data_IF_244762536988
#
_entry.id   IF_244762536988
#
_cell.length_a   1.000
_cell.length_b   1.000
_cell.length_c   1.000
_cell.angle_alpha   90.00
_cell.angle_beta   90.00
_cell.angle_gamma   90.00
#
_symmetry.space_group_name_H-M   'P 1'
#
loop_
_entity.id
_entity.type
_entity.pdbx_description
1 polymer ?
#
# COMPACT_ATOMS: atom_id res chain seq x y z
N UNK A 1 2.95 -5.53 -1.35
CA UNK A 1 3.23 -4.21 -1.81
C UNK A 1 2.30 -2.86 -1.94
N UNK A 2 3.53 -2.04 -2.02
CA UNK A 2 3.43 -0.36 -1.67
C UNK A 2 3.13 0.64 -3.60
N UNK A 3 2.44 1.79 -2.83
CA UNK A 3 1.89 2.45 -4.26
C UNK A 3 1.25 3.73 -3.25
N UNK A 4 0.85 4.60 -4.02
CA UNK A 4 0.31 5.46 -4.01
C UNK A 4 -1.24 5.23 -3.50
N UNK A 5 -2.67 6.13 -2.75
CA UNK A 5 -3.69 5.99 -3.14
C UNK A 5 -4.26 5.84 -4.82
N UNK A 6 -5.30 4.82 -4.55
CA UNK A 6 -6.11 4.80 -6.21
C UNK A 6 -4.95 3.86 -7.06
N UNK A 7 -3.49 3.37 -7.11
CA UNK A 7 -2.71 2.70 -7.80
C UNK A 7 -2.81 1.10 -8.18
N UNK A 8 -3.78 0.81 -7.99
CA UNK A 8 -4.76 -0.62 -7.63
C UNK A 8 -3.95 -1.81 -7.13
N UNK A 9 -3.02 -1.39 -5.30
CA UNK A 9 -2.70 -2.41 -4.99
C UNK A 9 -3.29 -3.00 -3.97
N UNK A 10 -4.48 -2.99 -3.69
CA UNK A 10 -5.61 -3.94 -3.14
C UNK A 10 -6.17 -4.66 -4.07
N UNK A 11 -6.64 -4.06 -5.65
CA UNK A 11 -7.17 -5.26 -6.57
C UNK A 11 -6.00 -6.03 -6.76
N UNK A 12 -4.57 -5.90 -7.14
CA UNK A 12 -3.18 -6.64 -7.07
C UNK A 12 -3.43 -7.39 -5.74
N UNK A 13 -3.20 -7.08 -5.05
CA UNK A 13 -2.91 -8.34 -3.88
C UNK A 13 -4.30 -9.26 -3.79
N UNK A 14 -5.47 -9.06 -4.27
CA UNK A 14 -6.35 -10.13 -4.49
C UNK A 14 -6.03 -10.51 -5.51
N UNK A 15 -5.55 -10.25 -7.14
CA UNK A 15 -5.30 -11.21 -7.68
C UNK A 15 -4.39 -12.40 -7.64
N UNK A 16 -3.04 -11.20 -6.69
CA UNK A 16 -2.07 -12.41 -6.60
C UNK A 16 -2.52 -14.03 -5.54
N UNK A 17 -3.36 -13.19 -4.58
CA UNK A 17 -4.17 -14.11 -3.83
C UNK A 17 -5.24 -15.36 -4.35
N UNK A 18 -5.80 -14.78 -5.58
CA UNK A 18 -6.56 -15.61 -6.30
C UNK A 18 -6.04 -16.42 -7.02
N UNK A 19 -4.55 -16.40 -7.18
CA UNK A 19 -3.56 -17.30 -8.19
C UNK A 19 -3.25 -18.24 -7.80
N UNK A 20 -2.69 -17.84 -6.66
CA UNK A 20 -2.67 -19.12 -5.25
C UNK A 20 -3.43 -19.55 -4.46
N UNK A 21 -4.78 -19.78 -5.08
CA UNK A 21 -5.34 -20.02 -3.90
C UNK A 21 -5.69 -21.62 -3.37
N UNK A 22 -4.48 -22.48 -3.94
CA UNK A 22 -4.66 -23.54 -3.45
C UNK A 22 -3.63 -23.38 -2.49
N UNK A 23 -3.07 -22.71 -2.08
CA UNK A 23 -2.08 -22.28 -0.72
C UNK A 23 -2.67 -21.65 0.27
N UNK A 24 -2.37 -21.20 1.93
CA UNK A 24 -2.95 -20.49 2.39
C UNK A 24 -2.55 -18.98 2.10
N UNK A 25 -3.15 -18.28 1.78
CA UNK A 25 -3.16 -17.18 1.47
C UNK A 25 -3.74 -15.72 2.28
N UNK A 26 -2.83 -15.50 3.07
CA UNK A 26 -3.61 -14.48 4.07
C UNK A 26 -3.23 -12.98 3.48
N UNK A 27 -3.85 -11.65 3.15
CA UNK A 27 -3.76 -10.81 2.88
C UNK A 27 -3.82 -9.49 4.12
N UNK A 28 -3.23 -8.89 4.17
CA UNK A 28 -3.16 -7.35 5.51
C UNK A 28 -3.28 -6.40 4.95
N UNK A 29 -4.11 -5.56 4.39
CA UNK A 29 -4.35 -4.14 4.69
C UNK A 29 -3.94 -3.66 5.38
N UNK A 30 -2.73 -2.34 5.45
CA UNK A 30 -2.23 -1.31 6.44
C UNK A 30 -3.20 -0.47 7.04
N UNK A 31 -4.46 -0.07 5.74
CA UNK A 31 -5.15 0.95 6.32
C UNK A 31 -6.31 -0.07 7.65
N UNK A 32 -6.21 -1.09 7.76
CA UNK A 32 -6.89 -1.85 9.03
C UNK A 32 -6.22 -1.82 10.52
N UNK A 33 -4.98 -1.33 10.36
CA UNK A 33 -3.99 -0.94 11.42
C UNK A 33 -3.63 0.60 11.70
N UNK A 34 -4.85 1.37 11.54
CA UNK A 34 -4.88 2.65 11.98
C UNK A 34 -5.15 3.30 13.04
N UNK A 35 -4.32 3.69 13.94
CA UNK A 35 -4.45 4.35 15.06
C UNK A 35 -5.83 4.94 15.22
N UNK A 36 -6.44 5.29 16.34
CA UNK A 36 -7.81 5.69 16.38
C UNK A 36 -7.86 7.23 16.17
N UNK A 37 -8.83 6.96 15.12
CA UNK A 37 -9.04 8.66 14.71
C UNK A 37 -8.92 10.07 15.34
N UNK A 38 -9.04 10.01 16.09
CA UNK A 38 -9.20 11.32 17.55
C UNK A 38 -7.64 11.70 17.83
N UNK A 39 -6.56 10.22 17.80
CA UNK A 39 -5.66 10.42 18.07
C UNK A 39 -4.49 10.84 16.76
N UNK A 40 -4.73 10.69 15.59
CA UNK A 40 -4.20 10.95 14.02
C UNK A 40 -3.87 12.54 14.36
N UNK A 41 -2.93 13.28 14.01
CA UNK A 41 -2.76 14.58 13.94
C UNK A 41 -4.35 14.99 12.43
N UNK A 42 -4.07 16.27 12.78
CA UNK A 42 -5.28 17.06 11.63
C UNK A 42 -4.10 18.07 10.97
N UNK A 43 -4.35 18.23 9.87
CA UNK A 43 -4.08 19.26 8.54
C UNK A 43 -5.29 20.00 8.63
N UNK A 44 -4.79 21.05 8.77
CA UNK A 44 -6.19 22.15 8.56
C UNK A 44 -7.17 21.89 9.30
N UNK A 45 -8.17 21.16 9.46
CA UNK A 45 -9.62 20.95 9.17
C UNK A 45 -9.85 19.49 9.46
N UNK A 46 -8.93 18.59 8.54
CA UNK A 46 -9.12 17.02 8.24
C UNK A 46 -7.82 16.49 8.93
N UNK A 47 -8.58 14.98 8.87
CA UNK A 47 -7.65 14.33 9.83
C UNK A 47 -6.30 13.54 8.66
N UNK A 48 -5.27 13.71 8.91
CA UNK A 48 -3.53 13.89 8.09
C UNK A 48 -3.92 12.08 7.84
N UNK A 49 -4.82 11.05 7.01
CA UNK A 49 -4.68 10.27 7.19
C UNK A 49 -3.12 9.12 5.63
N UNK A 50 -2.54 10.58 5.27
CA UNK A 50 -1.49 10.64 4.51
C UNK A 50 -0.15 10.63 5.25
N UNK A 51 0.32 10.35 6.63
CA UNK A 51 1.68 9.98 7.27
C UNK A 51 1.59 9.15 8.07
N UNK A 52 2.68 8.35 7.92
CA UNK A 52 3.31 7.21 8.88
C UNK A 52 2.79 7.09 10.12
N UNK A 53 2.32 8.42 11.03
CA UNK A 53 2.29 8.36 12.65
C UNK A 53 0.31 8.05 12.43
N UNK A 54 0.02 8.31 10.99
CA UNK A 54 -1.80 7.25 11.26
C UNK A 54 -1.13 6.13 11.32
N UNK A 55 -0.71 4.99 11.40
CA UNK A 55 -0.64 3.99 11.13
C UNK A 55 0.26 2.86 12.85
N UNK A 56 -0.70 1.77 13.07
CA UNK A 56 0.18 1.51 14.04
C UNK A 56 0.76 0.21 13.75
N UNK A 57 2.35 0.96 13.28
CA UNK A 57 3.15 0.15 12.82
C UNK A 57 3.53 -1.44 13.79
N UNK A 58 3.35 -1.16 15.20
CA UNK A 58 3.65 -2.22 16.12
C UNK A 58 2.66 -3.74 15.99
N UNK A 59 1.20 -2.84 16.01
CA UNK A 59 0.01 -4.15 15.60
C UNK A 59 0.40 -4.51 14.59
N UNK A 60 0.92 -3.73 13.15
CA UNK A 60 0.89 -4.23 12.12
C UNK A 60 2.00 -5.38 11.98
N UNK A 61 3.41 -5.13 12.27
CA UNK A 61 4.13 -6.22 12.15
C UNK A 61 4.08 -7.53 13.66
N UNK A 62 3.52 -6.99 14.60
CA UNK A 62 2.95 -7.95 15.06
C UNK A 62 2.12 -9.29 14.19
N UNK A 63 1.09 -8.49 13.35
CA UNK A 63 0.07 -9.18 12.89
C UNK A 63 0.72 -10.19 11.73
N UNK A 64 1.68 -9.52 10.76
CA UNK A 64 2.42 -10.40 9.60
C UNK A 64 3.12 -11.31 10.67
N UNK A 65 3.86 -11.01 11.68
CA UNK A 65 4.54 -12.35 12.20
C UNK A 65 3.55 -13.56 12.82
N UNK A 66 2.26 -13.21 13.18
CA UNK A 66 1.37 -14.05 13.35
C UNK A 66 0.56 -14.57 12.28
N UNK A 67 0.43 -13.97 11.14
CA UNK A 67 -0.02 -14.42 9.78
C UNK A 67 0.66 -15.60 9.18
N UNK A 68 2.39 -15.64 9.22
CA UNK A 68 3.45 -16.03 8.38
C UNK A 68 3.60 -17.62 9.60
N UNK A 69 2.84 -17.54 10.55
CA UNK A 69 3.08 -19.08 11.28
C UNK A 69 2.01 -19.75 10.65
N UNK A 70 0.94 -19.27 10.23
CA UNK A 70 -0.46 -20.02 9.57
C UNK A 70 -0.53 -19.93 8.44
N UNK A 71 0.12 -19.15 7.37
CA UNK A 71 -0.20 -19.29 5.85
C UNK A 71 0.96 -19.57 5.21
N UNK A 72 1.16 -19.71 3.84
CA UNK A 72 2.04 -20.45 3.04
C UNK A 72 2.66 -18.72 2.26
N UNK A 73 1.76 -18.09 2.09
CA UNK A 73 2.06 -16.62 1.95
C UNK A 73 1.10 -15.74 2.56
N UNK A 74 2.16 -14.78 2.71
CA UNK A 74 1.67 -13.16 3.53
C UNK A 74 1.46 -12.06 2.16
N UNK A 75 0.34 -11.71 2.24
CA UNK A 75 0.72 -10.06 1.07
C UNK A 75 0.31 -9.05 2.24
N UNK A 76 1.27 -8.10 2.26
CA UNK A 76 0.75 -6.88 2.86
C UNK A 76 0.68 -5.59 1.72
N UNK A 77 -0.33 -4.91 1.91
CA UNK A 77 -0.50 -3.80 0.86
C UNK A 77 -0.87 -2.62 1.46
N UNK A 78 -0.19 -1.70 1.32
CA UNK A 78 -0.71 0.10 1.67
C UNK A 78 0.16 0.68 1.31
N UNK A 79 -0.24 1.96 1.80
CA UNK A 79 1.13 3.75 1.78
C UNK A 79 2.38 3.45 2.35
N UNK A 80 2.41 2.97 3.05
CA UNK A 80 3.48 3.03 4.35
C UNK A 80 4.23 1.48 4.23
N UNK A 81 3.44 0.63 3.80
CA UNK A 81 4.45 -1.15 3.97
C UNK A 81 6.22 -1.07 3.87
N UNK A 82 6.55 -0.26 2.65
CA UNK A 82 8.01 -0.19 3.05
C UNK A 82 8.75 1.05 3.75
N UNK A 83 7.86 1.79 4.62
CA UNK A 83 8.35 2.72 5.75
C UNK A 83 9.58 2.43 6.74
N UNK A 84 8.75 1.18 7.60
CA UNK A 84 10.46 0.53 8.00
C UNK A 84 10.99 -0.66 8.05
N UNK A 85 12.28 0.04 8.42
CA UNK A 85 13.05 -0.99 7.56
C UNK A 85 12.88 -2.22 8.58
N UNK A 86 12.12 -2.51 9.71
CA UNK A 86 12.02 -3.82 10.14
C UNK A 86 10.78 -4.36 9.19
N UNK A 87 9.98 -3.95 8.85
CA UNK A 87 8.65 -4.73 7.97
C UNK A 87 9.70 -4.97 6.61
N UNK A 88 10.46 -3.95 6.48
CA UNK A 88 11.42 -4.55 5.10
C UNK A 88 12.14 -5.73 5.15
N UNK A 89 13.08 -5.63 6.34
CA UNK A 89 13.25 -7.32 6.36
C UNK A 89 12.49 -8.54 6.30
N UNK A 90 11.19 -8.36 6.41
CA UNK A 90 10.24 -9.82 7.04
C UNK A 90 9.87 -9.77 5.05
N UNK A 91 9.83 -8.99 4.21
CA UNK A 91 9.84 -9.41 2.61
C UNK A 91 10.94 -9.94 1.84
N UNK A 92 10.18 -10.98 1.39
CA UNK A 92 10.89 -11.74 0.05
C UNK A 92 10.95 -11.19 -0.95
N UNK A 93 9.60 -10.57 -1.68
CA UNK A 93 9.30 -10.10 -2.74
C UNK A 93 8.63 -8.42 -2.49
N UNK A 94 8.92 -7.37 -3.35
CA UNK A 94 8.56 -6.75 -3.00
C UNK A 94 8.09 -5.43 -4.73
N UNK A 95 6.30 -5.18 -4.76
CA UNK A 95 5.90 -4.82 -5.71
C UNK A 95 5.74 -3.60 -5.36
N UNK A 96 5.72 -2.45 -6.31
CA UNK A 96 5.71 -1.02 -6.27
C UNK A 96 4.73 -0.51 -7.19
N UNK A 97 3.78 -0.01 -7.23
CA UNK A 97 2.45 0.44 -8.12
C UNK A 97 2.34 1.83 -8.18
N UNK A 98 3.68 2.49 -9.54
CA UNK A 98 3.15 3.99 -9.35
C UNK A 98 1.93 4.28 -10.83
N UNK A 99 1.92 5.38 -10.40
CA UNK A 99 0.42 6.09 -11.20
C UNK A 99 1.38 7.45 -11.68
N UNK A 100 0.65 8.08 -13.32
CA UNK A 100 0.85 9.60 -13.13
C UNK A 100 -0.06 10.47 -12.08
N UNK A 101 0.47 11.60 -12.17
CA UNK A 101 -0.20 12.69 -11.64
C UNK A 101 -1.78 13.07 -12.55
N UNK A 102 -2.06 12.92 -13.27
CA UNK A 102 -3.00 13.30 -13.84
C UNK A 102 -3.93 11.89 -13.58
N UNK A 103 -3.53 10.46 -13.98
CA UNK A 103 -4.19 9.11 -13.45
C UNK A 103 -4.82 9.24 -12.04
N UNK A 104 -3.76 9.69 -10.89
CA UNK A 104 -3.98 9.62 -9.68
C UNK A 104 -4.94 11.16 -9.35
N UNK A 105 -5.19 12.01 -9.64
CA UNK A 105 -6.33 13.03 -9.54
C UNK A 105 -7.86 12.62 -10.38
N UNK A 106 -7.50 12.19 -11.79
CA UNK A 106 -9.10 11.52 -11.93
C UNK A 106 -9.66 10.56 -11.00
N UNK A 107 -8.68 9.24 -11.07
CA UNK A 107 -9.59 8.36 -10.34
C UNK A 107 -9.64 8.62 -8.93
N UNK A 108 -8.91 9.91 -8.08
CA UNK A 108 -9.08 10.32 -6.54
C UNK A 108 -10.39 11.28 -6.79
N UNK A 109 -10.69 11.86 -7.72
CA UNK A 109 -11.66 12.82 -7.66
C UNK A 109 -13.22 12.05 -7.96
N UNK A 110 -13.03 10.66 -9.15
CA UNK A 110 -13.64 9.57 -8.60
C UNK A 110 -14.24 8.68 -7.59
N UNK A 111 -13.04 8.87 -6.91
CA UNK A 111 -13.71 8.09 -5.19
C UNK A 111 -14.20 8.76 -4.47
N UNK A 112 -15.21 8.35 -3.72
CA UNK A 112 -15.87 8.99 -3.16
C UNK A 112 -16.04 7.89 -1.89
N UNK A 113 -15.72 6.65 -1.59
CA UNK A 113 -15.77 5.95 -0.61
C UNK A 113 -15.61 6.38 0.66
N UNK A 114 -14.82 7.63 0.98
CA UNK A 114 -14.72 8.29 2.39
C UNK A 114 -15.51 9.41 2.66
N UNK A 115 -16.28 9.70 1.45
CA UNK A 115 -16.85 11.11 0.79
C UNK A 115 -16.09 11.57 -0.27
N UNK A 116 -17.03 12.85 -0.59
CA UNK A 116 -16.33 14.13 -1.34
C UNK A 116 -14.87 14.96 -0.45
N UNK A 117 -13.61 14.32 -0.97
CA UNK A 117 -12.54 15.22 -0.47
C UNK A 117 -12.33 16.09 -1.13
N UNK A 118 -11.89 18.09 -0.44
CA UNK A 118 -11.36 18.92 -0.77
C UNK A 118 -10.21 18.96 -1.61
N UNK A 119 -10.12 19.55 -2.73
CA UNK A 119 -9.09 19.60 -3.65
C UNK A 119 -7.62 19.81 -3.54
N UNK A 120 -7.80 20.56 -1.80
CA UNK A 120 -6.35 20.52 -1.05
C UNK A 120 -5.71 19.60 -0.78
N UNK A 121 -6.91 18.89 -0.15
CA UNK A 121 -6.44 17.58 0.04
C UNK A 121 -6.38 16.66 -0.92
N UNK A 122 -6.53 16.67 -1.90
CA UNK A 122 -6.27 15.38 -2.83
C UNK A 122 -4.62 15.96 -3.11
N UNK A 123 -4.52 16.73 -3.44
CA UNK A 123 -3.35 17.64 -3.32
C UNK A 123 -2.36 17.31 -2.70
N UNK A 124 -2.80 17.18 -1.32
CA UNK A 124 -1.77 16.97 -0.05
C UNK A 124 -1.21 15.43 0.21
N UNK A 125 -2.34 14.38 -0.30
CA UNK A 125 -2.28 13.08 -0.48
C UNK A 125 -1.30 12.69 -1.61
N UNK A 126 -1.07 13.29 -2.76
CA UNK A 126 -0.44 13.23 -3.50
C UNK A 126 1.15 13.89 -3.32
N UNK A 127 1.36 15.07 -2.90
CA UNK A 127 2.56 15.85 -2.07
C UNK A 127 3.13 14.77 -0.72
N UNK A 128 2.28 14.30 -0.21
CA UNK A 128 2.50 13.19 1.30
C UNK A 128 3.39 11.98 1.18
N UNK A 129 3.03 11.35 -0.35
CA UNK A 129 3.29 10.13 -0.88
C UNK A 129 4.21 10.40 -1.34
N UNK A 130 4.85 11.51 -2.49
CA UNK A 130 6.17 11.68 -2.62
C UNK A 130 7.34 11.72 -1.62
N UNK A 131 6.96 12.59 -0.60
CA UNK A 131 7.39 13.27 0.58
C UNK A 131 8.01 11.42 1.61
N UNK A 132 7.25 10.79 1.76
CA UNK A 132 7.99 9.74 2.29
C UNK A 132 8.20 8.46 1.16
N UNK A 133 7.58 8.60 0.30
CA UNK A 133 8.36 7.89 -1.10
C UNK A 133 9.76 7.83 -1.05
N UNK A 134 9.97 9.15 -1.47
CA UNK A 134 11.72 9.15 -1.48
C UNK A 134 12.18 8.98 -0.21
N UNK A 135 11.81 8.39 0.43
CA UNK A 135 13.02 8.20 1.78
C UNK A 135 12.89 7.02 1.84
N UNK A 136 12.22 5.76 0.94
CA UNK A 136 12.49 4.70 0.76
C UNK A 136 14.01 4.12 0.03
N UNK A 137 14.66 3.55 -0.22
CA UNK A 137 15.93 2.74 -0.82
C UNK A 137 15.13 2.03 -2.48
N UNK A 138 15.81 2.72 -3.08
CA UNK A 138 15.73 1.70 -4.15
C UNK A 138 15.99 0.44 -4.50
N UNK A 139 16.42 0.21 -3.42
CA UNK A 139 16.90 -1.15 -3.23
C UNK A 139 15.54 -2.17 -2.73
N UNK A 140 14.56 -1.63 -2.59
CA UNK A 140 13.91 -2.13 -1.61
C UNK A 140 12.38 -2.57 -2.57
N UNK A 141 12.63 -1.62 -3.87
CA UNK A 141 11.29 -1.39 -5.01
C UNK A 141 12.00 -2.48 -6.05
N UNK A 142 12.05 -3.80 -5.46
CA UNK A 142 12.86 -4.92 -6.58
C UNK A 142 11.62 -4.88 -8.06
N UNK A 143 10.86 -4.68 -8.04
CA UNK A 143 9.53 -4.90 -8.80
C UNK A 143 8.63 -4.07 -9.16
N UNK A 144 8.68 -3.11 -10.42
CA UNK A 144 7.78 -1.74 -10.31
C UNK A 144 7.47 -1.57 -11.16
N UNK A 145 5.64 -1.37 -11.21
CA UNK A 145 5.03 -1.51 -12.43
C UNK A 145 3.81 -0.20 -11.88
N UNK A 146 3.38 0.21 -13.68
CA UNK A 146 2.87 1.23 -13.82
C UNK A 146 0.87 0.44 -13.45
N UNK A 147 0.14 1.16 -12.66
CA UNK A 147 -1.56 0.96 -12.46
C UNK A 147 -2.11 1.80 -13.68
N UNK A 148 -1.62 2.12 -14.35
CA UNK A 148 -2.05 3.06 -15.67
C UNK A 148 -2.77 1.58 -16.45
N UNK A 149 -1.78 1.04 -16.92
CA UNK A 149 -2.19 0.01 -17.90
C UNK A 149 -2.41 -1.03 -17.67
N UNK A 150 -3.35 -1.98 -18.76
CA UNK A 150 -3.27 -3.80 -17.92
C UNK A 150 -2.09 -4.17 -17.52
N UNK A 151 -2.38 -5.06 -16.21
CA UNK A 151 -1.35 -4.95 -15.55
C UNK A 151 -0.72 -6.49 -16.34
N UNK A 152 0.36 -6.63 -16.14
CA UNK A 152 0.98 -8.04 -17.10
C UNK A 152 1.34 -8.72 -15.95
N UNK A 153 0.17 -9.30 -15.38
CA UNK A 153 0.29 -10.81 -14.67
C UNK A 153 1.09 -11.52 -14.72
N UNK A 154 1.36 -12.08 -16.13
CA UNK A 154 2.17 -13.18 -15.96
C UNK A 154 3.77 -12.59 -15.53
N UNK A 155 4.17 -11.60 -16.06
CA UNK A 155 5.50 -11.03 -15.31
C UNK A 155 5.41 -11.08 -14.11
N UNK A 156 4.57 -10.31 -13.28
CA UNK A 156 4.17 -10.41 -11.54
C UNK A 156 4.47 -12.07 -11.38
N UNK A 157 3.66 -13.05 -11.90
CA UNK A 157 4.07 -14.44 -11.12
C UNK A 157 4.93 -14.85 -11.24
N UNK A 158 5.70 -14.87 -12.36
CA UNK A 158 6.86 -15.40 -13.01
C UNK A 158 8.08 -14.47 -11.61
N UNK A 159 8.04 -13.48 -11.41
CA UNK A 159 8.67 -12.38 -10.46
C UNK A 159 8.34 -13.33 -8.88
N UNK A 160 7.34 -13.45 -8.81
CA UNK A 160 6.87 -13.97 -7.53
C UNK A 160 7.06 -15.62 -7.18
N UNK A 161 7.95 -16.36 -8.43
CA UNK A 161 7.90 -17.48 -8.46
C UNK A 161 9.27 -17.70 -8.51
N UNK A 162 10.41 -16.91 -8.67
CA UNK A 162 11.52 -16.93 -8.25
C UNK A 162 12.23 -16.98 -7.15
#
# INVERSE_FOLDING_TARGET
IGGISNSGKSSLAKKISEHYGHLKVKVLCQDDFAIPTPDIPLIRDHTDWEIPASINFDRFYQEILSAAKYSDIVIDEGLFVFYEERLNKLYDKTIYLSISRETFLERKRKDHRWGKEPEWYIKHIWDSHHRFFEKIPERKLAFQLSGEHPIDYASIFQYLDT
#
